data_IF_894566718083
#
_entry.id   IF_894566718083
#
_cell.length_a   1.000
_cell.length_b   1.000
_cell.length_c   1.000
_cell.angle_alpha   90.00
_cell.angle_beta   90.00
_cell.angle_gamma   90.00
#
_symmetry.space_group_name_H-M   'P 1'
#
loop_
_entity.id
_entity.type
_entity.pdbx_description
1 polymer ?
#
# COMPACT_ATOMS: atom_id res chain seq x y z
N UNK A 1 -36.15 -43.40 29.58
CA UNK A 1 -36.61 -42.00 30.02
C UNK A 1 -35.91 -40.89 28.48
N UNK A 2 -37.02 -40.08 27.86
CA UNK A 2 -36.45 -39.40 26.92
C UNK A 2 -36.90 -37.78 27.17
N UNK A 3 -35.50 -37.30 27.04
CA UNK A 3 -35.70 -35.98 26.92
C UNK A 3 -35.50 -35.63 25.65
N UNK A 4 -36.87 -34.78 25.05
CA UNK A 4 -36.75 -33.75 24.19
C UNK A 4 -35.94 -32.21 24.26
N UNK A 5 -35.21 -31.90 23.42
CA UNK A 5 -35.03 -30.71 23.66
C UNK A 5 -35.63 -29.49 22.16
N UNK A 6 -36.37 -28.53 22.71
CA UNK A 6 -37.32 -27.93 21.74
C UNK A 6 -36.13 -26.59 21.44
N UNK A 7 -36.26 -26.55 19.89
CA UNK A 7 -36.00 -25.46 19.10
C UNK A 7 -36.56 -24.55 19.19
N UNK A 8 -36.18 -23.29 19.48
CA UNK A 8 -36.97 -21.93 19.27
C UNK A 8 -36.34 -21.31 18.01
N UNK A 9 -36.92 -20.85 17.09
CA UNK A 9 -36.89 -19.92 16.10
C UNK A 9 -37.43 -18.68 16.36
N UNK A 10 -36.29 -18.03 16.04
CA UNK A 10 -36.70 -16.41 16.18
C UNK A 10 -37.01 -15.93 14.77
N UNK A 11 -37.79 -15.13 14.41
CA UNK A 11 -38.64 -14.86 13.24
C UNK A 11 -38.06 -12.65 13.42
N UNK A 12 -37.63 -12.61 12.45
CA UNK A 12 -37.32 -11.06 12.50
C UNK A 12 -38.41 -10.43 11.31
N UNK A 13 -39.48 -9.07 11.91
CA UNK A 13 -40.16 -8.80 11.26
C UNK A 13 -39.32 -7.17 10.73
N UNK A 14 -39.46 -7.08 9.08
CA UNK A 14 -38.95 -5.38 9.10
C UNK A 14 -40.19 -4.97 9.27
N UNK A 15 -39.78 -3.45 9.88
CA UNK A 15 -40.80 -1.72 10.45
C UNK A 15 -40.56 -1.20 8.53
N UNK A 16 -41.46 -1.19 8.18
CA UNK A 16 -42.01 -0.35 6.75
C UNK A 16 -42.44 1.02 7.26
N UNK A 17 -41.57 2.42 7.39
CA UNK A 17 -42.10 3.37 7.78
C UNK A 17 -42.22 4.33 6.19
N UNK A 18 -43.48 4.49 6.17
CA UNK A 18 -43.63 5.10 4.74
C UNK A 18 -44.33 6.52 5.31
N UNK A 19 -43.60 7.58 4.70
CA UNK A 19 -43.80 8.73 4.47
C UNK A 19 -44.52 9.55 3.49
N UNK A 20 -45.47 10.40 3.60
CA UNK A 20 -46.08 10.62 2.41
C UNK A 20 -45.74 11.73 1.98
N UNK A 21 -45.72 12.85 0.55
CA UNK A 21 -45.66 13.83 0.72
C UNK A 21 -46.72 15.34 0.86
N UNK A 22 -46.69 16.34 0.53
CA UNK A 22 -47.84 16.69 -0.25
C UNK A 22 -47.24 17.69 -1.10
N UNK A 23 -47.99 18.06 -2.14
CA UNK A 23 -47.54 18.75 -3.70
C UNK A 23 -47.52 20.08 -2.99
N UNK A 24 -47.72 21.23 -4.09
CA UNK A 24 -47.19 22.32 -4.77
C UNK A 24 -47.30 22.26 -6.13
N UNK A 25 -48.00 22.90 -6.86
CA UNK A 25 -48.15 23.44 -8.44
C UNK A 25 -47.87 24.48 -8.23
N UNK A 26 -47.44 24.63 -9.80
CA UNK A 26 -47.49 25.83 -10.88
C UNK A 26 -46.93 27.18 -9.96
N UNK A 27 -45.87 27.73 -11.06
CA UNK A 27 -46.21 29.10 -12.19
C UNK A 27 -44.85 29.29 -12.81
N UNK A 28 -44.60 29.02 -14.17
CA UNK A 28 -44.00 30.15 -15.19
C UNK A 28 -44.96 30.71 -15.48
N UNK A 29 -44.50 31.94 -16.04
CA UNK A 29 -43.95 31.94 -17.26
C UNK A 29 -42.99 32.92 -18.06
N UNK A 30 -42.14 33.14 -19.05
CA UNK A 30 -41.41 34.38 -19.69
C UNK A 30 -40.45 34.82 -19.86
N UNK A 31 -39.61 33.85 -21.03
CA UNK A 31 -39.05 34.38 -22.20
C UNK A 31 -38.70 35.82 -21.90
N UNK A 32 -36.94 35.99 -21.99
CA UNK A 32 -36.79 37.33 -22.71
C UNK A 32 -35.51 36.80 -23.32
N UNK A 33 -35.63 36.64 -24.72
CA UNK A 33 -34.60 36.62 -25.76
C UNK A 33 -32.86 37.99 -25.57
N UNK A 34 -31.75 37.42 -25.30
CA UNK A 34 -30.68 38.47 -25.84
C UNK A 34 -29.37 37.69 -26.16
N UNK A 35 -29.94 37.52 -27.11
CA UNK A 35 -28.80 37.74 -28.26
C UNK A 35 -27.13 38.00 -28.03
N UNK A 36 -26.29 37.07 -27.81
CA UNK A 36 -24.94 37.27 -27.54
C UNK A 36 -24.05 36.14 -28.66
N UNK A 37 -23.99 37.64 -29.55
CA UNK A 37 -22.53 37.34 -30.84
C UNK A 37 -21.33 36.61 -30.06
N UNK A 38 -21.21 35.43 -30.24
CA UNK A 38 -19.85 34.75 -29.89
C UNK A 38 -18.99 34.53 -31.27
N UNK A 39 -17.68 35.03 -31.15
CA UNK A 39 -16.91 34.86 -32.37
C UNK A 39 -16.49 33.26 -32.54
N UNK A 40 -17.07 32.90 -33.32
CA UNK A 40 -16.51 31.49 -33.96
C UNK A 40 -14.92 31.32 -34.11
N UNK A 41 -13.97 30.22 -32.90
CA UNK A 41 -13.18 29.87 -33.06
C UNK A 41 -12.93 28.85 -32.63
N UNK A 42 -13.07 27.82 -33.70
CA UNK A 42 -12.44 26.53 -33.65
C UNK A 42 -11.42 26.55 -33.73
N UNK A 43 -11.04 25.45 -32.47
CA UNK A 43 -9.34 24.75 -32.17
C UNK A 43 -9.26 23.96 -33.42
N UNK A 44 -7.96 23.70 -34.26
CA UNK A 44 -7.52 22.78 -34.55
C UNK A 44 -7.66 21.37 -33.85
N UNK A 45 -7.69 20.12 -33.94
CA UNK A 45 -7.34 19.17 -33.12
C UNK A 45 -6.17 18.90 -32.89
N UNK A 46 -5.62 19.25 -31.33
CA UNK A 46 -3.93 18.84 -31.96
C UNK A 46 -4.07 17.11 -31.90
N UNK A 47 -3.49 16.68 -33.09
CA UNK A 47 -3.07 15.24 -33.30
C UNK A 47 -1.61 14.95 -32.68
N UNK A 48 -1.19 15.48 -31.53
CA UNK A 48 0.23 14.85 -30.67
C UNK A 48 -0.28 14.00 -29.84
N UNK A 49 1.34 13.00 -29.79
CA UNK A 49 1.32 11.93 -28.99
C UNK A 49 1.26 12.32 -27.87
N UNK A 50 0.63 12.06 -26.95
CA UNK A 50 0.59 12.25 -25.50
C UNK A 50 1.99 12.33 -24.75
N UNK A 51 3.34 11.91 -25.17
CA UNK A 51 4.55 11.72 -24.52
C UNK A 51 5.90 12.55 -24.76
N UNK A 52 5.14 13.85 -25.46
CA UNK A 52 6.07 15.03 -25.25
C UNK A 52 6.85 16.37 -24.67
N UNK A 53 7.13 16.24 -22.96
CA UNK A 53 7.13 17.22 -22.63
C UNK A 53 8.09 18.33 -23.42
N UNK A 54 7.32 19.93 -23.14
CA UNK A 54 8.48 20.85 -23.56
C UNK A 54 9.47 21.17 -22.25
N UNK A 55 10.64 21.54 -22.36
CA UNK A 55 11.34 22.17 -21.33
C UNK A 55 10.94 23.47 -21.42
N UNK A 56 10.31 23.97 -20.30
CA UNK A 56 9.29 25.36 -20.42
C UNK A 56 8.15 25.62 -19.84
N UNK A 57 7.34 24.14 -20.25
CA UNK A 57 5.33 24.43 -19.80
C UNK A 57 5.97 24.93 -18.45
N UNK A 58 5.00 25.86 -18.23
CA UNK A 58 4.62 26.37 -16.92
C UNK A 58 3.90 25.23 -16.17
N UNK A 59 4.06 24.62 -15.16
CA UNK A 59 2.84 23.88 -14.25
C UNK A 59 2.68 24.55 -13.67
N UNK A 60 0.90 24.67 -13.65
CA UNK A 60 0.37 25.01 -12.94
C UNK A 60 0.56 24.02 -11.60
N UNK A 61 1.32 25.14 -10.24
CA UNK A 61 1.45 24.87 -9.47
C UNK A 61 0.01 23.78 -9.02
N UNK A 62 1.20 22.38 -8.85
CA UNK A 62 0.34 21.29 -8.93
C UNK A 62 -0.10 21.38 -7.40
N UNK A 63 -1.62 21.06 -7.31
CA UNK A 63 -1.84 20.74 -5.25
C UNK A 63 -1.26 19.63 -5.15
N UNK A 64 -0.06 20.18 -4.70
CA UNK A 64 0.88 19.22 -3.98
C UNK A 64 0.25 18.19 -3.23
N UNK A 65 -0.67 17.22 -3.50
CA UNK A 65 -1.43 16.54 -2.53
C UNK A 65 -0.49 15.76 -1.27
N UNK A 66 0.02 16.63 -0.32
CA UNK A 66 0.81 15.82 0.46
C UNK A 66 0.18 14.81 1.40
N UNK A 67 0.22 13.69 0.84
CA UNK A 67 -0.47 12.68 2.04
C UNK A 67 0.50 12.97 3.17
N UNK A 68 -0.12 13.19 4.24
CA UNK A 68 0.76 13.10 5.54
C UNK A 68 1.90 11.45 5.64
N UNK A 69 1.07 10.36 4.73
CA UNK A 69 1.81 9.05 5.09
C UNK A 69 3.02 8.53 3.96
N UNK A 70 4.07 8.22 3.90
CA UNK A 70 4.41 7.95 2.33
C UNK A 70 4.01 6.54 2.17
N UNK A 71 3.83 5.54 3.13
CA UNK A 71 3.31 4.63 2.34
C UNK A 71 1.94 3.73 3.66
N UNK A 72 1.03 2.97 2.85
CA UNK A 72 0.02 2.12 3.84
C UNK A 72 0.45 1.18 4.02
N UNK A 73 1.09 0.30 3.49
CA UNK A 73 1.26 -1.23 3.62
C UNK A 73 2.72 -1.89 2.80
N UNK A 74 3.47 -2.51 3.19
CA UNK A 74 4.07 -3.48 3.49
C UNK A 74 3.71 -4.82 3.77
N UNK A 75 3.83 -5.97 2.54
CA UNK A 75 3.79 -7.29 2.61
C UNK A 75 5.08 -8.12 2.31
N UNK A 76 5.09 -8.97 3.35
CA UNK A 76 6.14 -10.25 3.69
C UNK A 76 5.61 -11.01 2.72
N UNK A 77 6.84 -12.32 2.46
CA UNK A 77 6.41 -13.47 2.28
C UNK A 77 5.81 -14.35 3.21
N UNK A 78 5.21 -15.57 3.00
CA UNK A 78 4.54 -16.64 3.90
C UNK A 78 5.53 -16.63 5.05
N UNK A 79 5.83 -17.04 6.30
CA UNK A 79 6.28 -17.81 7.20
C UNK A 79 5.82 -18.92 7.91
N UNK A 80 6.23 -20.02 7.96
CA UNK A 80 6.30 -21.23 8.65
C UNK A 80 6.41 -20.76 10.46
N UNK A 81 5.42 -21.08 10.99
CA UNK A 81 5.74 -20.66 12.41
C UNK A 81 5.38 -22.05 13.30
N UNK A 82 5.33 -22.12 14.71
CA UNK A 82 5.37 -23.31 15.44
C UNK A 82 3.76 -23.17 15.64
N UNK A 83 2.86 -21.79 14.75
CA UNK A 83 1.43 -22.06 15.28
C UNK A 83 0.64 -22.26 14.19
N UNK A 84 1.32 -22.45 12.82
CA UNK A 84 0.76 -23.09 11.26
C UNK A 84 1.82 -21.37 10.42
N UNK A 85 0.85 -21.30 8.95
CA UNK A 85 1.55 -20.28 8.17
C UNK A 85 1.29 -18.82 8.61
N UNK A 86 1.98 -18.41 8.60
CA UNK A 86 1.84 -16.55 8.71
C UNK A 86 1.86 -15.60 7.41
N UNK A 87 1.30 -14.69 7.53
CA UNK A 87 1.22 -13.46 6.65
C UNK A 87 2.19 -11.75 7.43
N UNK A 88 3.07 -11.69 7.82
CA UNK A 88 3.41 -10.48 8.00
C UNK A 88 3.14 -9.49 6.97
N UNK A 89 3.04 -8.48 7.76
CA UNK A 89 3.15 -7.17 7.09
C UNK A 89 2.90 -6.05 8.04
N UNK A 90 3.79 -4.94 7.18
CA UNK A 90 3.56 -3.43 7.75
C UNK A 90 3.01 -2.41 7.39
N UNK A 91 2.66 -1.80 8.37
CA UNK A 91 1.94 -0.66 7.83
C UNK A 91 1.56 0.76 8.90
N UNK A 92 1.75 1.88 8.21
CA UNK A 92 1.87 3.19 8.71
C UNK A 92 0.76 3.66 9.95
N UNK A 93 1.12 4.00 10.55
CA UNK A 93 0.25 4.35 12.00
C UNK A 93 -0.18 5.71 12.05
N UNK A 94 -1.62 5.72 12.61
CA UNK A 94 -1.74 7.10 12.90
C UNK A 94 -1.36 8.40 13.56
N UNK A 95 0.18 7.90 14.29
CA UNK A 95 0.82 8.58 14.89
C UNK A 95 2.18 9.12 14.40
N UNK A 96 2.13 8.31 13.25
CA UNK A 96 3.29 7.92 12.41
C UNK A 96 4.91 7.02 12.90
N UNK A 97 3.91 6.46 13.60
CA UNK A 97 4.64 5.37 14.13
C UNK A 97 4.46 3.83 13.14
N UNK A 98 5.10 2.93 13.28
CA UNK A 98 5.06 1.66 12.43
C UNK A 98 4.36 0.25 13.28
N UNK A 99 3.37 -0.05 12.64
CA UNK A 99 2.46 -1.20 12.88
C UNK A 99 2.86 -2.27 11.94
N UNK A 100 3.05 -3.23 12.61
CA UNK A 100 3.94 -4.98 12.68
C UNK A 100 2.59 -5.83 12.55
N UNK A 101 2.00 -6.43 11.80
CA UNK A 101 0.98 -7.23 12.05
C UNK A 101 1.43 -8.65 11.36
N UNK A 102 1.12 -9.90 12.15
CA UNK A 102 0.93 -11.25 11.61
C UNK A 102 0.06 -12.03 11.98
N UNK A 103 -0.41 -12.24 10.75
CA UNK A 103 -1.63 -13.29 10.33
C UNK A 103 -1.28 -15.05 10.17
N UNK A 104 -2.42 -15.25 11.59
CA UNK A 104 -1.94 -16.87 10.95
C UNK A 104 -2.82 -17.21 10.48
N UNK A 105 -2.55 -18.71 9.45
CA UNK A 105 -3.54 -19.32 9.01
C UNK A 105 -3.26 -21.21 9.52
N UNK A 106 -4.30 -21.66 9.58
CA UNK A 106 -4.04 -23.31 9.85
C UNK A 106 -5.01 -23.97 8.80
N UNK A 107 -5.29 -24.31 7.73
CA UNK A 107 -5.72 -25.41 7.30
C UNK A 107 -6.58 -26.41 8.34
N UNK A 108 -7.62 -26.21 8.46
CA UNK A 108 -7.89 -27.02 9.58
C UNK A 108 -8.83 -28.40 9.11
N UNK A 109 -8.86 -28.80 8.11
CA UNK A 109 -9.95 -30.00 7.29
C UNK A 109 -9.47 -31.29 7.84
N UNK A 110 -8.49 -32.08 8.80
CA UNK A 110 -8.08 -32.96 8.35
C UNK A 110 -6.87 -33.08 9.50
N UNK A 111 -6.24 -32.28 10.42
CA UNK A 111 -5.01 -32.88 11.35
C UNK A 111 -5.68 -32.83 12.72
N UNK A 112 -5.38 -34.45 13.16
CA UNK A 112 -5.60 -34.68 14.25
C UNK A 112 -4.48 -34.65 14.74
N UNK A 113 -3.50 -33.39 14.79
CA UNK A 113 -2.36 -33.25 15.58
C UNK A 113 -3.01 -31.92 16.36
N UNK A 114 -2.40 -32.16 17.94
CA UNK A 114 -2.30 -31.36 18.75
C UNK A 114 -1.88 -29.97 18.63
N UNK A 115 -2.68 -29.09 18.98
CA UNK A 115 -2.89 -27.75 18.51
C UNK A 115 -1.39 -27.19 19.56
N UNK A 116 -0.78 -26.67 19.03
CA UNK A 116 0.35 -25.76 19.63
C UNK A 116 -0.70 -25.02 20.68
N UNK A 117 -0.11 -24.76 21.67
CA UNK A 117 -0.99 -24.09 22.33
C UNK A 117 -0.78 -22.45 21.88
N UNK A 118 -2.10 -21.69 22.05
CA UNK A 118 -1.94 -20.02 21.86
C UNK A 118 -0.66 -19.69 22.24
N UNK A 119 -0.50 -18.40 21.39
CA UNK A 119 0.77 -18.22 22.14
C UNK A 119 0.27 -17.33 22.63
N UNK A 120 1.31 -17.11 23.95
CA UNK A 120 1.23 -16.61 25.38
C UNK A 120 1.95 -14.97 25.34
N UNK A 121 1.85 -14.33 26.39
CA UNK A 121 2.37 -13.22 26.66
C UNK A 121 4.14 -13.66 26.73
N UNK A 122 5.02 -12.61 25.76
CA UNK A 122 6.52 -13.31 26.21
C UNK A 122 6.79 -14.38 24.97
N UNK A 123 5.69 -15.13 24.54
CA UNK A 123 5.80 -16.23 23.42
C UNK A 123 6.31 -15.96 22.00
N UNK A 124 5.92 -14.58 21.96
CA UNK A 124 6.61 -13.78 20.51
C UNK A 124 7.27 -12.20 20.90
N UNK A 125 8.43 -11.82 20.52
CA UNK A 125 8.99 -10.47 20.84
C UNK A 125 9.38 -9.52 19.56
N UNK A 126 9.45 -8.25 19.77
CA UNK A 126 9.47 -7.63 18.16
C UNK A 126 10.35 -6.68 18.85
N UNK A 127 11.80 -6.04 18.10
CA UNK A 127 12.47 -4.92 18.33
C UNK A 127 13.45 -4.46 16.41
N UNK A 128 12.80 -3.38 16.31
CA UNK A 128 13.54 -2.68 15.15
C UNK A 128 15.45 -2.40 15.54
N UNK A 129 16.24 -3.01 14.92
CA UNK A 129 17.61 -3.12 14.68
C UNK A 129 18.03 -2.17 13.38
N UNK A 130 19.26 -1.69 13.86
CA UNK A 130 19.87 -0.80 12.64
C UNK A 130 21.87 -1.21 12.86
N UNK A 131 21.81 -2.25 12.14
CA UNK A 131 23.14 -2.98 12.16
C UNK A 131 22.96 -3.51 13.61
N UNK A 132 23.86 -3.58 14.86
CA UNK A 132 24.51 -4.17 15.84
C UNK A 132 22.92 -4.07 16.73
N UNK A 133 22.43 -2.45 16.77
CA UNK A 133 22.01 -1.59 17.87
C UNK A 133 20.55 -2.17 17.54
N UNK A 134 19.94 -2.35 19.19
CA UNK A 134 17.95 -1.74 19.11
C UNK A 134 17.69 -0.80 19.10
N UNK A 135 17.27 -0.07 18.17
CA UNK A 135 16.83 1.18 18.16
C UNK A 135 15.36 1.53 18.32
N UNK A 136 14.77 0.31 18.46
CA UNK A 136 13.26 0.43 18.84
C UNK A 136 12.75 -0.91 19.67
N UNK A 137 12.04 -0.72 20.62
CA UNK A 137 11.46 -1.69 21.00
C UNK A 137 10.13 -1.93 20.83
N UNK A 138 9.18 -3.06 21.00
CA UNK A 138 7.66 -2.78 20.66
C UNK A 138 7.09 -2.41 22.11
N UNK A 139 5.89 -1.29 21.65
CA UNK A 139 5.15 -1.18 22.30
C UNK A 139 3.34 -1.07 22.15
N UNK A 140 2.75 -2.41 23.20
CA UNK A 140 3.28 -2.71 23.89
C UNK A 140 4.66 -3.84 24.10
N UNK A 141 5.13 -4.09 25.05
CA UNK A 141 6.24 -5.09 25.31
C UNK A 141 5.87 -6.33 24.76
N UNK A 142 5.17 -6.72 24.94
CA UNK A 142 3.99 -8.41 24.71
C UNK A 142 3.21 -7.63 23.54
N UNK A 143 3.60 -8.24 22.61
CA UNK A 143 2.72 -8.09 21.29
C UNK A 143 0.75 -8.12 21.32
N UNK A 144 0.16 -7.71 20.89
CA UNK A 144 -0.75 -7.60 21.35
C UNK A 144 -1.89 -9.05 20.10
N UNK A 145 -2.46 -9.84 20.86
CA UNK A 145 -3.19 -10.83 20.24
C UNK A 145 -5.15 -10.25 19.70
N UNK A 146 -5.41 -9.88 18.65
CA UNK A 146 -6.34 -8.90 18.49
C UNK A 146 -7.40 -9.76 17.52
N UNK A 147 -7.04 -11.30 17.60
CA UNK A 147 -8.40 -12.39 17.46
C UNK A 147 -8.27 -13.47 17.39
N UNK A 148 -8.64 -14.24 18.10
CA UNK A 148 -8.04 -15.76 17.60
C UNK A 148 -9.73 -16.16 17.38
N UNK A 149 -9.68 -16.26 15.96
CA UNK A 149 -11.37 -17.09 15.85
C UNK A 149 -10.66 -18.74 15.31
N UNK A 150 -11.02 -20.01 16.01
CA UNK A 150 -11.22 -21.49 15.54
C UNK A 150 -12.47 -21.70 15.08
N UNK A 151 -12.40 -22.29 13.91
CA UNK A 151 -13.67 -22.93 13.71
C UNK A 151 -13.40 -24.35 13.48
N UNK A 152 -14.56 -24.87 13.04
CA UNK A 152 -13.90 -26.26 12.90
C UNK A 152 -13.42 -26.81 11.37
N UNK A 153 -13.41 -25.47 10.46
CA UNK A 153 -12.34 -25.40 9.00
C UNK A 153 -11.20 -24.69 8.98
N UNK A 154 -11.70 -23.33 9.24
CA UNK A 154 -10.33 -22.65 9.56
C UNK A 154 -10.08 -21.67 11.14
N UNK A 155 -8.53 -22.16 11.08
CA UNK A 155 -8.03 -20.53 12.48
C UNK A 155 -7.61 -19.94 11.97
N UNK A 156 -7.55 -18.82 12.52
CA UNK A 156 -7.10 -17.25 12.52
C UNK A 156 -6.71 -16.93 13.34
N UNK A 157 -5.52 -16.34 13.10
CA UNK A 157 -5.13 -15.36 14.60
C UNK A 157 -4.04 -14.09 13.73
N UNK A 158 -4.33 -13.00 15.03
CA UNK A 158 -3.77 -11.89 14.45
C UNK A 158 -2.53 -11.12 15.87
N UNK A 159 -1.46 -11.20 15.77
CA UNK A 159 -0.64 -10.87 16.03
C UNK A 159 -0.31 -9.37 16.09
N UNK A 160 -0.10 -7.96 16.54
CA UNK A 160 0.46 -6.89 15.82
C UNK A 160 1.26 -6.47 17.52
N UNK A 161 2.16 -5.63 16.48
CA UNK A 161 3.25 -5.38 17.40
C UNK A 161 3.32 -3.58 16.75
N UNK A 162 3.79 -2.67 17.87
CA UNK A 162 4.06 -1.14 17.56
C UNK A 162 4.78 -0.70 17.95
N UNK A 163 5.94 -0.30 17.06
CA UNK A 163 6.75 1.01 17.06
C UNK A 163 6.89 2.27 16.79
N UNK A 164 7.63 3.22 17.66
CA UNK A 164 7.51 4.38 17.20
C UNK A 164 7.99 4.64 15.62
N UNK A 165 8.53 5.89 15.43
CA UNK A 165 8.67 6.28 13.82
C UNK A 165 10.56 6.13 13.99
N UNK A 166 10.75 5.57 12.98
CA UNK A 166 12.41 5.65 12.21
C UNK A 166 12.88 7.43 12.10
N UNK A 167 14.32 7.41 12.09
CA UNK A 167 14.18 8.60 11.55
C UNK A 167 14.26 9.02 9.90
N UNK A 168 14.21 10.00 9.06
CA UNK A 168 13.76 9.92 8.09
C UNK A 168 15.27 9.26 7.08
N UNK A 169 15.98 8.24 7.02
CA UNK A 169 17.11 8.21 5.91
C UNK A 169 17.55 6.76 5.49
N UNK A 170 17.96 6.79 5.00
CA UNK A 170 18.29 5.50 3.98
C UNK A 170 19.40 4.03 4.10
N UNK A 171 18.95 4.17 5.83
CA UNK A 171 19.83 3.07 6.55
C UNK A 171 18.78 1.70 6.43
N UNK A 172 20.02 0.80 6.54
CA UNK A 172 19.18 -0.65 6.59
C UNK A 172 18.29 -0.82 7.90
N UNK A 173 17.37 -0.95 8.23
CA UNK A 173 16.09 -1.19 9.26
C UNK A 173 15.61 -2.72 9.47
N UNK A 174 15.74 -3.46 10.46
CA UNK A 174 15.46 -4.80 10.65
C UNK A 174 14.10 -4.72 11.66
N UNK A 175 13.05 -5.27 11.14
CA UNK A 175 12.02 -5.90 12.71
C UNK A 175 12.82 -7.25 12.70
N UNK A 176 13.16 -7.59 13.99
CA UNK A 176 13.50 -8.98 14.88
C UNK A 176 12.58 -9.40 15.50
N UNK A 177 11.63 -10.40 14.87
CA UNK A 177 10.63 -10.86 15.44
C UNK A 177 11.58 -12.37 15.91
N UNK A 178 11.63 -12.61 17.39
CA UNK A 178 11.89 -13.77 18.21
C UNK A 178 10.69 -14.64 18.47
N UNK A 179 10.63 -15.67 18.05
CA UNK A 179 8.89 -16.81 18.05
C UNK A 179 9.47 -18.42 18.54
N UNK A 180 8.97 -18.63 19.95
CA UNK A 180 9.33 -19.96 20.05
C UNK A 180 10.04 -20.93 19.52
N UNK A 181 11.82 -20.69 19.52
CA UNK A 181 12.52 -21.15 19.09
C UNK A 181 13.03 -20.86 17.78
N UNK A 182 12.74 -20.31 17.31
CA UNK A 182 12.94 -19.63 15.84
C UNK A 182 13.03 -17.90 15.72
N UNK A 183 13.83 -17.48 15.13
CA UNK A 183 14.18 -15.69 15.13
C UNK A 183 13.72 -15.29 13.48
N UNK A 184 12.95 -14.79 13.18
CA UNK A 184 12.74 -13.89 12.06
C UNK A 184 12.99 -12.34 11.89
N UNK A 185 14.14 -12.30 10.56
CA UNK A 185 13.95 -10.46 10.17
C UNK A 185 13.34 -10.02 9.19
N UNK A 186 12.91 -9.35 9.32
CA UNK A 186 11.95 -8.29 8.30
C UNK A 186 12.37 -7.20 7.69
N UNK A 187 12.88 -6.62 6.67
CA UNK A 187 13.17 -6.04 6.12
C UNK A 187 12.43 -4.78 6.00
N UNK A 188 12.70 -3.77 6.64
CA UNK A 188 11.98 -2.39 6.32
C UNK A 188 12.56 -1.56 5.05
N UNK A 189 11.90 -1.19 4.20
CA UNK A 189 12.48 -0.60 2.90
C UNK A 189 12.92 0.98 3.27
N UNK A 190 14.28 0.81 2.98
CA UNK A 190 15.07 2.11 3.11
C UNK A 190 14.41 3.44 2.91
N UNK A 191 14.00 4.38 3.93
CA UNK A 191 13.33 5.68 3.59
C UNK A 191 12.07 5.54 3.43
N UNK A 192 11.62 4.67 3.93
CA UNK A 192 9.75 4.50 4.28
C UNK A 192 9.59 5.03 5.93
N UNK A 193 10.36 5.66 6.40
CA UNK A 193 9.82 6.15 8.02
C UNK A 193 10.03 7.17 8.21
N UNK A 194 10.13 8.37 7.08
CA UNK A 194 10.16 9.86 7.09
C UNK A 194 9.74 10.19 5.67
N UNK A 195 9.20 11.85 6.07
CA UNK A 195 9.70 12.28 4.52
C UNK A 195 10.66 13.39 4.80
N UNK A 196 12.14 13.65 4.38
CA UNK A 196 12.59 13.97 4.31
C UNK A 196 12.27 15.23 3.18
N UNK A 197 11.55 16.67 3.27
CA UNK A 197 11.62 17.29 2.23
C UNK A 197 13.23 18.64 1.87
N UNK A 198 13.95 18.14 2.72
CA UNK A 198 15.23 18.38 2.60
C UNK A 198 16.01 17.96 1.24
N UNK A 199 16.49 18.43 0.31
CA UNK A 199 17.44 18.07 -0.87
C UNK A 199 18.70 18.07 -0.86
N UNK A 200 18.92 17.86 0.68
CA UNK A 200 20.25 17.35 1.27
C UNK A 200 20.37 15.93 1.59
N UNK A 201 19.65 15.40 1.64
CA UNK A 201 19.69 13.67 2.07
C UNK A 201 21.03 13.12 1.57
N UNK A 202 22.14 12.52 2.75
CA UNK A 202 23.05 12.10 1.86
C UNK A 202 23.26 10.71 0.90
N UNK A 203 23.83 10.65 0.01
CA UNK A 203 23.77 9.57 -0.94
C UNK A 203 24.74 8.06 -0.08
N UNK A 204 23.85 7.63 -0.11
CA UNK A 204 24.67 5.94 0.92
C UNK A 204 24.89 5.25 -0.46
N UNK A 205 26.05 4.65 -0.12
CA UNK A 205 26.92 4.02 -1.00
C UNK A 205 25.76 2.61 -0.79
N UNK A 206 25.69 1.71 -1.52
CA UNK A 206 25.67 0.53 -1.89
C UNK A 206 24.20 0.11 -1.80
N UNK A 207 23.41 -0.32 -3.05
CA UNK A 207 22.39 -0.53 -3.65
C UNK A 207 21.12 -1.53 -2.72
N UNK A 208 22.34 -2.51 -2.54
CA UNK A 208 21.29 -3.80 -1.33
C UNK A 208 21.43 -3.47 -0.03
N UNK A 209 20.17 -4.02 0.68
CA UNK A 209 20.42 -4.51 1.75
C UNK A 209 20.87 -5.11 2.49
N UNK A 210 22.10 -4.60 3.26
CA UNK A 210 23.28 -5.48 4.05
C UNK A 210 22.46 -6.90 4.80
N UNK A 211 22.54 -7.87 4.80
CA UNK A 211 22.01 -9.11 5.49
C UNK A 211 22.49 -8.51 7.44
N UNK A 212 21.27 -8.55 7.84
CA UNK A 212 21.13 -8.24 9.25
C UNK A 212 22.46 -8.60 10.13
N UNK A 213 23.22 -7.86 10.35
CA UNK A 213 24.63 -8.14 10.94
C UNK A 213 24.78 -8.88 12.71
N UNK A 214 23.51 -8.75 13.33
CA UNK A 214 23.26 -9.45 14.44
C UNK A 214 22.49 -11.22 13.79
N UNK A 215 22.24 -11.47 12.46
CA UNK A 215 21.48 -12.53 12.25
C UNK A 215 22.35 -13.95 12.20
N UNK A 216 21.96 -14.92 12.88
CA UNK A 216 22.59 -16.68 12.94
C UNK A 216 22.46 -17.14 11.85
N UNK A 217 23.18 -17.81 11.61
CA UNK A 217 23.00 -18.72 10.00
C UNK A 217 21.33 -19.39 10.06
N UNK A 218 20.99 -19.81 11.52
CA UNK A 218 19.53 -20.51 11.69
C UNK A 218 18.99 -19.59 11.26
N UNK A 219 19.21 -18.13 11.45
CA UNK A 219 18.12 -16.86 11.75
C UNK A 219 17.33 -17.23 9.83
N UNK A 220 15.95 -16.88 9.90
CA UNK A 220 15.42 -16.85 8.56
C UNK A 220 15.08 -15.02 8.69
N UNK A 221 15.77 -14.79 6.71
CA UNK A 221 15.71 -13.45 6.57
C UNK A 221 14.90 -12.97 5.70
N UNK A 222 14.15 -12.25 5.66
CA UNK A 222 12.30 -12.23 5.29
C UNK A 222 13.05 -10.91 4.14
N UNK A 223 12.75 -10.82 2.70
CA UNK A 223 12.41 -10.21 2.49
C UNK A 223 10.94 -9.45 1.84
N UNK A 224 10.83 -8.10 1.67
CA UNK A 224 9.37 -7.30 1.32
C UNK A 224 9.01 -8.03 0.15
N UNK A 225 8.01 -8.49 0.15
CA UNK A 225 7.21 -8.81 -1.55
C UNK A 225 6.36 -7.60 -2.21
N UNK A 226 6.05 -6.90 -1.26
CA UNK A 226 5.06 -5.29 -2.12
C UNK A 226 4.83 -4.66 -1.61
N UNK A 227 4.78 -3.18 -1.42
CA UNK A 227 4.86 -2.07 -0.85
C UNK A 227 3.49 -1.27 -1.92
N UNK A 228 2.27 -1.04 -0.65
CA UNK A 228 1.51 0.40 -1.21
C UNK A 228 1.69 1.86 -0.79
N UNK A 229 1.84 2.60 -1.82
CA UNK A 229 1.57 4.13 -1.32
C UNK A 229 0.84 4.31 -1.98
N UNK A 230 -0.03 5.15 -0.71
CA UNK A 230 -1.21 6.32 -0.84
C UNK A 230 -0.68 7.42 -1.79
N UNK A 231 -1.26 7.39 -2.96
CA UNK A 231 -0.53 8.47 -3.69
C UNK A 231 -1.48 10.19 -3.19
N UNK A 232 -2.32 9.72 -3.01
CA UNK A 232 -3.64 10.98 -2.72
C UNK A 232 -5.23 10.43 -3.40
N UNK A 233 -5.63 11.80 -3.36
CA UNK A 233 -7.31 11.86 -3.66
C UNK A 233 -7.03 13.35 -4.67
N UNK A 234 -7.82 12.74 -6.09
CA UNK A 234 -8.24 13.82 -6.97
C UNK A 234 -9.41 14.35 -6.83
N UNK A 235 -10.17 15.05 -5.69
CA UNK A 235 -11.12 15.41 -5.07
C UNK A 235 -12.57 15.98 -6.15
N UNK A 236 -11.84 16.67 -7.45
CA UNK A 236 -12.86 16.96 -8.27
C UNK A 236 -13.34 15.81 -9.16
N UNK A 237 -12.95 14.46 -9.31
CA UNK A 237 -13.68 13.10 -9.88
C UNK A 237 -13.24 12.44 -8.57
N UNK A 238 -13.22 12.08 -7.73
CA UNK A 238 -13.68 11.41 -6.06
C UNK A 238 -12.68 10.29 -6.89
N UNK A 239 -11.69 10.71 -7.02
CA UNK A 239 -11.00 8.87 -7.50
C UNK A 239 -9.30 9.20 -6.17
N UNK A 240 -9.54 8.02 -5.51
CA UNK A 240 -8.12 7.77 -5.19
C UNK A 240 -7.04 7.08 -5.69
N UNK A 241 -5.68 7.62 -5.62
CA UNK A 241 -5.01 6.59 -6.49
C UNK A 241 -3.91 6.11 -5.44
N UNK A 242 -3.39 4.93 -5.77
CA UNK A 242 -2.31 4.32 -4.78
C UNK A 242 -1.06 3.83 -6.18
N UNK A 243 -0.46 3.55 -5.08
CA UNK A 243 1.30 2.62 -6.49
C UNK A 243 1.20 1.41 -5.23
N UNK A 244 1.23 0.61 -6.08
CA UNK A 244 1.60 -1.03 -5.95
C UNK A 244 2.58 -1.34 -6.38
N UNK A 245 4.22 -1.46 -5.41
CA UNK A 245 5.34 -1.80 -6.49
C UNK A 245 5.27 -3.07 -5.90
N UNK A 246 5.44 -4.22 -6.88
CA UNK A 246 5.46 -5.58 -7.04
C UNK A 246 7.27 -5.72 -8.17
N UNK A 247 7.38 -6.60 -8.95
CA UNK A 247 6.76 -7.42 -9.89
C UNK A 247 6.86 -5.85 -10.94
N UNK A 248 6.03 -5.60 -11.22
CA UNK A 248 5.57 -4.21 -12.06
C UNK A 248 5.52 -2.77 -10.97
N UNK A 249 5.22 -2.08 -11.37
CA UNK A 249 4.85 -0.50 -11.14
C UNK A 249 3.32 -0.60 -11.41
N UNK A 250 2.65 -0.99 -10.57
CA UNK A 250 0.62 -0.70 -10.82
C UNK A 250 0.52 0.02 -10.21
N UNK A 251 -0.59 1.15 -11.00
CA UNK A 251 -1.10 2.54 -10.19
C UNK A 251 -2.58 1.66 -10.49
N UNK A 252 -2.85 2.00 -9.25
CA UNK A 252 -4.49 1.56 -8.52
C UNK A 252 -5.40 3.05 -8.68
N UNK A 253 -6.53 2.85 -9.14
CA UNK A 253 -7.23 4.16 -9.47
C UNK A 253 -8.76 3.46 -9.07
N UNK A 254 -8.99 3.90 -7.58
CA UNK A 254 -10.35 3.39 -7.38
C UNK A 254 -11.17 4.84 -6.76
N UNK A 255 -12.56 4.16 -7.28
CA UNK A 255 -13.65 5.64 -6.91
C UNK A 255 -15.31 3.99 -6.70
N UNK A 256 -15.73 5.23 -5.85
CA UNK A 256 -16.86 4.19 -5.28
C UNK A 256 -18.02 4.33 -6.36
N UNK A 257 -18.08 5.09 -7.14
CA UNK A 257 -19.28 5.55 -8.15
C UNK A 257 -19.15 5.08 -9.47
N UNK A 258 -19.11 3.77 -9.82
CA UNK A 258 -19.55 3.26 -11.33
C UNK A 258 -18.00 2.45 -11.65
N UNK A 259 -18.59 2.08 -12.42
CA UNK A 259 -17.24 1.08 -13.60
C UNK A 259 -16.19 2.13 -14.35
N UNK A 260 -14.71 1.12 -13.96
CA UNK A 260 -13.93 2.45 -14.80
C UNK A 260 -13.43 2.06 -16.15
N UNK A 261 -13.38 2.82 -16.87
CA UNK A 261 -13.12 2.40 -18.23
C UNK A 261 -11.67 1.78 -18.60
N UNK A 262 -10.94 1.32 -19.21
CA UNK A 262 -10.09 0.74 -19.85
C UNK A 262 -8.97 1.31 -20.45
N UNK A 263 -9.45 2.89 -21.06
CA UNK A 263 -8.87 3.80 -21.87
C UNK A 263 -8.80 5.08 -21.35
N UNK A 264 -9.70 5.08 -20.29
CA UNK A 264 -9.64 6.93 -19.41
C UNK A 264 -10.25 6.48 -18.06
N UNK A 265 -9.56 6.97 -17.55
CA UNK A 265 -8.11 8.10 -17.60
C UNK A 265 -7.12 7.71 -18.22
N UNK A 266 -5.92 8.37 -19.12
CA UNK A 266 -4.69 7.80 -18.90
C UNK A 266 -3.96 7.96 -17.92
N UNK A 267 -3.11 7.36 -17.73
CA UNK A 267 -1.89 7.10 -16.42
C UNK A 267 -0.74 6.87 -17.43
N UNK A 268 0.23 7.52 -16.45
CA UNK A 268 1.54 7.70 -16.65
C UNK A 268 2.76 7.74 -15.39
N UNK A 269 3.47 7.42 -15.51
CA UNK A 269 4.45 7.30 -14.46
C UNK A 269 6.03 7.76 -14.82
N UNK A 270 6.82 8.32 -13.65
CA UNK A 270 8.16 9.06 -13.76
C UNK A 270 9.09 8.62 -12.54
N UNK A 271 9.92 8.72 -12.69
CA UNK A 271 11.26 8.73 -11.38
C UNK A 271 11.80 9.61 -11.82
N UNK A 272 12.13 10.59 -10.92
CA UNK A 272 13.33 11.50 -11.68
C UNK A 272 14.44 11.24 -10.46
N UNK A 273 15.67 10.57 -10.21
CA UNK A 273 16.69 10.87 -9.31
C UNK A 273 16.99 11.74 -9.35
N UNK A 274 17.78 12.10 -7.36
CA UNK A 274 18.19 13.18 -7.02
C UNK A 274 19.67 13.34 -7.72
N UNK A 275 19.43 14.14 -9.06
CA UNK A 275 20.99 14.39 -9.40
C UNK A 275 20.98 13.55 -10.69
N UNK A 276 20.23 12.29 -11.28
CA UNK A 276 19.97 11.83 -12.34
C UNK A 276 19.05 11.55 -13.31
N UNK A 277 19.24 11.24 -13.99
CA UNK A 277 18.25 10.94 -15.54
C UNK A 277 16.58 10.66 -15.57
N UNK A 278 15.69 11.46 -15.70
CA UNK A 278 14.36 11.08 -15.70
C UNK A 278 14.09 9.56 -15.92
N UNK A 279 13.02 8.72 -15.38
CA UNK A 279 12.99 7.67 -16.27
C UNK A 279 11.66 7.44 -16.76
N UNK A 280 10.90 6.50 -16.95
CA UNK A 280 9.77 6.77 -17.64
C UNK A 280 9.20 4.90 -17.62
N UNK A 281 7.92 5.00 -17.33
CA UNK A 281 7.65 3.45 -17.20
C UNK A 281 6.89 3.59 -17.97
N UNK A 282 6.85 2.36 -18.82
CA UNK A 282 6.23 1.73 -20.33
C UNK A 282 5.05 0.85 -19.84
N UNK A 283 3.76 1.61 -19.85
CA UNK A 283 2.64 1.00 -19.91
C UNK A 283 2.58 -0.26 -20.34
N UNK A 284 2.41 -1.63 -19.41
CA UNK A 284 2.46 -3.22 -20.27
C UNK A 284 0.92 -3.68 -19.98
N UNK A 285 0.24 -2.99 -19.38
CA UNK A 285 -1.08 -3.89 -19.01
C UNK A 285 -2.25 -2.73 -18.53
N UNK A 286 -3.67 -2.86 -19.14
CA UNK A 286 -4.77 -2.59 -17.63
C UNK A 286 -5.87 -3.31 -18.06
N UNK A 287 -6.00 -3.40 -16.64
CA UNK A 287 -7.41 -4.02 -15.62
C UNK A 287 -8.48 -3.36 -14.49
N UNK A 288 -9.10 -4.38 -14.89
CA UNK A 288 -10.36 -4.20 -13.88
C UNK A 288 -10.11 -4.76 -12.86
N UNK A 289 -10.82 -4.62 -11.07
CA UNK A 289 -11.02 -5.68 -10.26
C UNK A 289 -12.62 -6.39 -11.05
N UNK A 290 -13.13 -7.66 -11.21
CA UNK A 290 -14.10 -8.34 -11.31
C UNK A 290 -15.70 -8.15 -10.72
N UNK A 291 -15.19 -7.42 -9.35
CA UNK A 291 -15.91 -7.43 -8.52
C UNK A 291 -16.33 -5.61 -8.32
N UNK A 292 -17.55 -5.53 -8.93
CA UNK A 292 -18.22 -3.90 -8.90
C UNK A 292 -17.09 -2.74 -9.80
N UNK A 293 -16.08 -3.02 -10.89
CA UNK A 293 -15.69 -2.87 -10.84
C UNK A 293 -14.91 -0.90 -10.50
N UNK A 294 -14.63 -1.31 -9.39
CA UNK A 294 -14.65 -0.01 -8.64
C UNK A 294 -12.94 0.22 -8.56
N UNK A 295 -12.14 -0.53 -8.96
CA UNK A 295 -10.72 -0.52 -9.42
C UNK A 295 -10.30 -0.62 -10.31
N UNK A 296 -9.54 -0.13 -11.46
CA UNK A 296 -8.66 -0.24 -12.31
C UNK A 296 -7.21 -0.14 -12.05
N UNK A 297 -6.52 -1.02 -12.79
CA UNK A 297 -4.95 -1.35 -12.17
C UNK A 297 -4.24 -1.28 -13.63
N UNK A 298 -3.31 0.02 -13.55
CA UNK A 298 -2.45 -0.32 -15.08
C UNK A 298 -0.70 -0.67 -14.68
N UNK A 299 -0.53 -1.28 -15.16
CA UNK A 299 0.92 -1.85 -15.30
C UNK A 299 1.92 -1.43 -15.68
N UNK A 300 2.69 -1.14 -14.83
CA UNK A 300 4.00 -0.46 -15.89
C UNK A 300 5.14 -1.00 -15.52
N UNK A 301 6.26 -0.93 -16.37
CA UNK A 301 7.43 -1.50 -16.57
C UNK A 301 8.63 -0.38 -16.82
N UNK A 302 9.59 -0.71 -15.76
CA UNK A 302 10.74 0.59 -16.32
C UNK A 302 11.83 -0.05 -16.35
N UNK A 303 11.67 -1.43 -17.26
CA UNK A 303 12.84 -1.96 -17.92
C UNK A 303 14.12 -2.24 -16.43
N UNK A 304 15.05 -2.50 -17.05
CA UNK A 304 16.29 -3.23 -15.83
C UNK A 304 16.86 -1.33 -15.41
N UNK A 305 16.37 -1.30 -14.29
CA UNK A 305 17.47 -0.01 -13.30
C UNK A 305 18.54 -0.49 -13.08
N UNK A 306 19.76 -0.08 -13.46
CA UNK A 306 20.91 -0.34 -13.07
C UNK A 306 20.80 -0.33 -11.27
N UNK A 307 21.62 -1.08 -10.30
CA UNK A 307 21.67 -0.80 -8.81
C UNK A 307 22.47 0.55 -8.86
N UNK A 308 22.01 1.52 -8.45
CA UNK A 308 22.49 2.61 -7.81
C UNK A 308 22.92 2.71 -6.49
N UNK A 309 23.42 3.86 -5.98
CA UNK A 309 24.11 4.45 -4.54
C UNK A 309 22.18 4.31 -4.41
N UNK A 310 22.18 4.42 -2.82
CA UNK A 310 20.83 4.72 -2.34
C UNK A 310 20.96 5.90 -2.36
N UNK A 311 19.26 6.22 -2.88
CA UNK A 311 18.99 7.88 -2.66
C UNK A 311 17.21 8.72 -2.94
N UNK A 312 17.01 9.62 -2.32
CA UNK A 312 16.32 9.92 -2.94
C UNK A 312 15.62 10.36 -4.23
N UNK A 313 14.33 10.38 -4.37
CA UNK A 313 14.01 11.04 -5.71
C UNK A 313 12.45 11.22 -5.82
N UNK A 314 12.10 11.73 -7.14
CA UNK A 314 10.72 12.33 -6.97
C UNK A 314 9.74 11.58 -8.09
N UNK A 315 8.85 10.64 -7.62
CA UNK A 315 8.04 10.15 -8.21
C UNK A 315 7.11 10.77 -8.86
N UNK A 316 6.19 11.01 -9.99
CA UNK A 316 5.64 11.35 -10.84
C UNK A 316 4.43 10.81 -11.18
N UNK A 317 3.41 10.66 -11.30
CA UNK A 317 1.82 9.79 -11.71
C UNK A 317 1.55 11.01 -12.57
N UNK A 318 0.79 10.72 -13.22
CA UNK A 318 -0.26 11.34 -14.24
C UNK A 318 -1.15 10.65 -14.49
N UNK A 319 -2.36 11.19 -13.99
CA UNK A 319 -3.54 10.66 -14.39
C UNK A 319 -4.57 11.77 -15.40
N UNK A 320 -4.79 11.49 -16.24
CA UNK A 320 -5.17 12.54 -17.06
C UNK A 320 -4.22 14.04 -17.29
N UNK A 321 -5.13 15.08 -16.76
CA UNK A 321 -4.63 16.38 -16.55
C UNK A 321 -3.61 16.75 -15.06
N UNK A 322 -4.10 15.74 -14.39
CA UNK A 322 -3.81 15.56 -13.07
C UNK A 322 -2.53 15.27 -12.73
N UNK A 323 -1.40 15.74 -11.90
CA UNK A 323 -0.27 15.33 -11.87
C UNK A 323 0.40 15.09 -9.88
N UNK A 324 0.17 13.71 -9.65
CA UNK A 324 0.56 13.57 -8.42
C UNK A 324 1.82 13.02 -7.90
N UNK A 325 2.29 13.97 -6.69
CA UNK A 325 4.21 13.92 -6.71
C UNK A 325 4.49 13.80 -5.82
N UNK A 326 5.30 12.92 -5.14
CA UNK A 326 5.79 12.01 -4.28
C UNK A 326 7.72 11.67 -3.94
N UNK A 327 7.91 12.00 -2.86
CA UNK A 327 9.42 11.87 -2.77
C UNK A 327 9.19 10.27 -2.05
N UNK A 328 10.17 9.57 -2.82
CA UNK A 328 10.11 7.79 -2.98
C UNK A 328 12.12 7.61 -2.75
N UNK A 329 12.44 6.61 -2.13
CA UNK A 329 13.42 6.19 -1.40
C UNK A 329 13.80 5.56 -3.08
N UNK A 330 14.58 5.04 -3.29
CA UNK A 330 15.54 4.28 -4.77
C UNK A 330 15.17 2.66 -4.14
N UNK A 331 14.50 2.24 -2.76
CA UNK A 331 14.76 0.98 -2.42
C UNK A 331 13.09 0.43 -3.70
N UNK A 332 12.34 1.75 -3.57
CA UNK A 332 11.18 1.29 -4.83
C UNK A 332 11.63 -0.24 -6.20
N UNK A 333 13.30 0.94 -6.62
CA UNK A 333 13.52 0.17 -7.54
C UNK A 333 14.44 -1.17 -8.11
N UNK A 334 14.93 -1.14 -6.68
CA UNK A 334 16.30 -1.76 -6.79
C UNK A 334 16.24 -3.56 -5.86
N UNK A 335 14.97 -3.34 -5.38
CA UNK A 335 14.64 -5.00 -5.19
C UNK A 335 13.89 -5.84 -5.98
N UNK A 336 14.86 -6.97 -6.54
CA UNK A 336 14.63 -7.92 -7.06
C UNK A 336 13.58 -8.81 -5.79
N UNK A 337 12.51 -9.00 -5.79
CA UNK A 337 11.51 -9.88 -5.64
C UNK A 337 12.31 -11.52 -5.64
N UNK A 338 12.26 -11.41 -4.64
CA UNK A 338 12.86 -13.26 -3.17
C UNK A 338 13.82 -14.30 -4.01
N UNK A 339 14.50 -13.22 -5.85
CA UNK A 339 15.42 -14.70 -5.91
C UNK A 339 16.59 -14.40 -4.82
N UNK A 340 17.03 -15.48 -4.28
CA UNK A 340 17.52 -15.95 -3.36
C UNK A 340 18.71 -15.48 -4.51
N UNK A 341 20.00 -14.68 -4.54
CA UNK A 341 21.42 -14.72 -5.11
C UNK A 341 21.48 -16.36 -6.02
N UNK A 342 21.15 -16.18 -6.59
CA UNK A 342 21.90 -17.50 -7.22
C UNK A 342 22.98 -17.81 -7.66
N UNK A 343 24.01 -18.45 -6.09
CA UNK A 343 25.15 -19.04 -6.40
C UNK A 343 25.35 -19.33 -7.75
#
# INVERSE_FOLDING_TARGET
MRFRFLLAAAMVVPLVVACSRPERQDQAPRELLKAAETPDTTPAADNRPANQFREGDSVRKPDILRGDRMFEFVGYGMVETPWGFTSPAMGARKNGGIGFTIKFFRPSLFSVEKWAPLPEAGDVTGVIIRGNEVVRESTPAAPIIDGWLGSTFESQGNLSMAFEALPPDLSDYWIRVDMLGTRHWFLIPYGLCGLTTSDSSPRHEGATPERPPAAAESDTVHRWVHVNYELGKISEKDWSVSLIVRDTFTIELYHEKGGWSLSTPRTSIAYLPLGGVPRFGSLTGVSRENRYDMRRYDLYDFGQIPPSNRTWGLLRITVDDFVLEKVVPSSLFQYTYGKPDSE
#
